data_IF_756466224482
#
_entry.id   IF_756466224482
#
_cell.length_a   1.000
_cell.length_b   1.000
_cell.length_c   1.000
_cell.angle_alpha   90.00
_cell.angle_beta   90.00
_cell.angle_gamma   90.00
#
_symmetry.space_group_name_H-M   'P 1'
#
loop_
_entity.id
_entity.type
_entity.pdbx_description
1 polymer ?
#
# COMPACT_ATOMS: atom_id res chain seq x y z
N UNK A 1 2.33 30.05 23.55
CA UNK A 1 2.88 30.71 22.00
C UNK A 1 3.00 29.21 21.18
N UNK A 2 2.17 28.92 20.51
CA UNK A 2 2.38 27.46 19.98
C UNK A 2 2.75 27.60 18.98
N UNK A 3 4.13 26.85 18.62
CA UNK A 3 5.00 26.91 17.38
C UNK A 3 4.50 25.80 16.66
N UNK A 4 4.14 26.34 15.37
CA UNK A 4 3.46 25.78 14.15
C UNK A 4 4.69 24.55 14.17
N UNK A 5 4.67 23.48 14.75
CA UNK A 5 5.58 22.61 14.20
C UNK A 5 5.32 22.38 12.46
N UNK A 6 6.68 22.68 11.67
CA UNK A 6 6.31 22.32 9.82
C UNK A 6 6.38 21.04 9.75
N UNK A 7 4.94 21.14 8.91
CA UNK A 7 4.37 19.90 8.44
C UNK A 7 5.46 19.25 7.61
N UNK A 8 6.26 17.86 7.84
CA UNK A 8 6.67 17.53 7.08
C UNK A 8 6.48 16.99 5.73
N UNK A 9 6.08 16.94 4.72
CA UNK A 9 5.46 16.01 3.53
C UNK A 9 6.09 14.78 3.52
N UNK A 10 5.22 13.92 3.56
CA UNK A 10 5.45 12.51 3.40
C UNK A 10 5.36 11.71 1.91
N UNK A 11 3.98 12.61 1.37
CA UNK A 11 3.93 12.23 -0.10
C UNK A 11 3.50 13.58 -0.50
N UNK A 12 3.91 13.28 -1.97
CA UNK A 12 3.33 14.43 -2.98
C UNK A 12 2.57 14.50 -3.96
N UNK A 13 1.75 14.89 -4.32
CA UNK A 13 1.59 15.17 -5.99
C UNK A 13 1.74 16.41 -6.76
N UNK A 14 2.63 16.87 -7.47
CA UNK A 14 2.42 18.00 -8.17
C UNK A 14 2.27 18.39 -9.31
N UNK A 15 1.64 19.48 -9.80
CA UNK A 15 1.10 19.18 -11.38
C UNK A 15 0.46 18.19 -12.27
N UNK A 16 -0.04 17.12 -11.39
CA UNK A 16 -0.35 15.81 -11.63
C UNK A 16 -1.46 15.58 -12.47
N UNK A 17 -1.40 14.83 -13.57
CA UNK A 17 -2.03 14.91 -15.11
C UNK A 17 -2.38 13.34 -15.24
N UNK A 18 -4.05 13.22 -15.32
CA UNK A 18 -4.10 11.76 -16.05
C UNK A 18 -5.33 11.65 -17.08
N UNK A 19 -4.95 11.47 -17.94
CA UNK A 19 -5.94 11.15 -19.00
C UNK A 19 -6.44 10.05 -19.41
N UNK A 20 -7.39 8.86 -19.22
CA UNK A 20 -8.30 7.62 -20.45
C UNK A 20 -8.34 8.10 -21.62
N UNK A 21 -8.92 6.91 -22.57
CA UNK A 21 -9.72 7.43 -23.16
C UNK A 21 -10.79 8.20 -22.58
N UNK A 22 -11.35 9.01 -23.34
CA UNK A 22 -12.41 10.29 -23.51
C UNK A 22 -12.68 10.80 -21.80
N UNK A 23 -11.57 10.35 -20.98
CA UNK A 23 -12.53 10.53 -19.76
C UNK A 23 -10.74 11.56 -18.79
N UNK A 24 -10.99 12.85 -18.78
CA UNK A 24 -9.46 13.53 -17.82
C UNK A 24 -9.94 12.95 -16.50
N UNK A 25 -9.15 12.19 -15.59
CA UNK A 25 -9.53 11.98 -14.43
C UNK A 25 -8.26 12.73 -13.64
N UNK A 26 -7.58 13.35 -13.64
CA UNK A 26 -6.82 14.28 -13.03
C UNK A 26 -6.76 15.66 -14.07
N UNK A 27 -6.26 16.84 -13.68
CA UNK A 27 -6.26 17.85 -14.22
C UNK A 27 -5.16 19.01 -13.30
N UNK A 28 -4.17 18.74 -13.24
CA UNK A 28 -3.23 19.81 -12.73
C UNK A 28 -3.67 19.63 -11.28
N UNK A 29 -3.29 18.48 -10.61
CA UNK A 29 -4.00 17.95 -9.32
C UNK A 29 -2.68 18.33 -8.65
N UNK A 30 -2.81 19.21 -7.40
CA UNK A 30 -1.54 18.79 -6.47
C UNK A 30 -2.59 18.66 -5.15
N UNK A 31 -1.17 17.64 -4.04
CA UNK A 31 -2.02 16.43 -3.19
C UNK A 31 -0.65 16.43 -2.21
N UNK A 32 -0.68 17.34 -0.80
CA UNK A 32 0.56 17.30 -0.06
C UNK A 32 -0.05 16.12 1.45
N UNK A 33 0.13 15.48 1.83
CA UNK A 33 0.21 14.25 2.88
C UNK A 33 1.35 14.72 3.77
N UNK A 34 1.61 15.28 5.16
CA UNK A 34 2.04 15.30 5.49
C UNK A 34 2.75 14.35 6.91
N UNK A 35 3.61 14.08 7.42
CA UNK A 35 3.74 13.26 8.65
C UNK A 35 3.00 13.49 9.83
N UNK A 36 2.32 12.42 10.40
CA UNK A 36 1.26 12.02 11.06
C UNK A 36 -0.06 12.36 10.80
N UNK A 37 -0.63 12.68 9.69
CA UNK A 37 -1.66 13.16 9.10
C UNK A 37 -2.34 12.05 8.88
N UNK A 38 -3.82 12.21 8.75
CA UNK A 38 -4.74 11.22 7.85
C UNK A 38 -5.78 12.34 7.45
N UNK A 39 -5.30 12.47 6.06
CA UNK A 39 -6.23 12.77 5.00
C UNK A 39 -7.48 12.18 4.22
N UNK A 40 -8.67 12.31 4.41
CA UNK A 40 -9.84 11.73 3.35
C UNK A 40 -9.86 12.31 2.25
N UNK A 41 -9.68 11.69 1.16
CA UNK A 41 -10.29 11.74 0.07
C UNK A 41 -11.61 11.41 -0.69
N UNK A 42 -12.64 12.89 -0.58
CA UNK A 42 -13.98 12.82 -0.18
C UNK A 42 -14.27 13.25 -1.77
N UNK A 43 -15.21 13.02 -2.51
CA UNK A 43 -15.57 13.36 -3.93
C UNK A 43 -16.47 12.38 -4.77
N UNK A 44 -17.12 12.48 -6.03
CA UNK A 44 -18.29 11.77 -6.29
C UNK A 44 -17.68 10.31 -7.17
N UNK A 45 -18.24 9.26 -7.48
CA UNK A 45 -17.56 8.27 -8.21
C UNK A 45 -17.35 9.48 -9.78
N UNK A 46 -15.64 8.83 -10.31
CA UNK A 46 -15.48 9.31 -11.09
C UNK A 46 -14.17 10.28 -10.74
N UNK A 47 -14.18 11.07 -9.93
CA UNK A 47 -13.71 11.95 -9.40
C UNK A 47 -12.07 12.06 -9.68
N UNK A 48 -11.82 10.96 -9.78
CA UNK A 48 -10.17 11.07 -9.65
C UNK A 48 -9.49 10.38 -8.68
N UNK A 49 -10.31 9.98 -7.61
CA UNK A 49 -9.61 9.00 -6.16
C UNK A 49 -8.56 8.19 -6.35
N UNK A 50 -9.08 7.63 -6.91
CA UNK A 50 -8.46 5.84 -7.19
C UNK A 50 -7.24 6.47 -8.01
N UNK A 51 -7.62 6.92 -9.04
CA UNK A 51 -6.42 7.56 -9.60
C UNK A 51 -5.37 8.47 -8.83
N UNK A 52 -5.46 9.15 -8.36
CA UNK A 52 -4.93 9.98 -7.25
C UNK A 52 -4.01 8.79 -6.06
N UNK A 53 -4.55 8.22 -5.83
CA UNK A 53 -4.04 6.85 -4.80
C UNK A 53 -3.08 5.99 -5.84
N UNK A 54 -3.57 5.26 -6.72
CA UNK A 54 -2.87 4.68 -7.73
C UNK A 54 -1.51 5.48 -8.37
N UNK A 55 -1.60 6.54 -8.55
CA UNK A 55 -0.03 7.50 -8.59
C UNK A 55 0.60 7.24 -7.32
N UNK A 56 0.45 7.58 -6.28
CA UNK A 56 1.07 7.66 -5.51
C UNK A 56 1.68 6.37 -4.25
N UNK A 57 0.91 4.99 -4.68
CA UNK A 57 1.07 4.30 -4.81
C UNK A 57 2.42 3.27 -5.81
N UNK A 58 2.39 3.98 -7.03
CA UNK A 58 3.38 4.15 -8.35
C UNK A 58 2.42 2.74 -8.91
N UNK A 59 0.85 2.52 -8.70
CA UNK A 59 0.50 1.52 -9.74
C UNK A 59 -0.14 2.52 -11.07
N UNK A 60 0.00 3.56 -10.94
CA UNK A 60 -0.39 4.32 -12.22
C UNK A 60 0.39 5.71 -12.40
N UNK A 61 1.18 5.39 -13.95
CA UNK A 61 1.82 6.71 -13.94
C UNK A 61 1.45 8.05 -14.44
N UNK A 62 1.80 9.15 -13.84
CA UNK A 62 1.19 10.54 -14.83
C UNK A 62 1.69 10.59 -15.84
N UNK A 63 0.68 11.27 -16.74
CA UNK A 63 0.94 11.89 -18.16
C UNK A 63 1.94 13.03 -17.98
N UNK A 64 1.49 13.97 -16.99
CA UNK A 64 2.39 14.88 -16.71
C UNK A 64 2.89 15.23 -15.06
N UNK A 65 3.42 15.98 -14.50
CA UNK A 65 3.78 16.25 -13.62
C UNK A 65 4.28 15.47 -12.48
N UNK A 66 4.70 15.28 -11.10
CA UNK A 66 5.94 14.77 -10.19
C UNK A 66 5.10 14.05 -9.61
N UNK A 67 5.32 12.89 -8.43
CA UNK A 67 5.11 12.21 -7.35
C UNK A 67 6.98 12.53 -6.59
N UNK A 68 6.25 12.14 -5.35
CA UNK A 68 7.35 12.66 -4.57
C UNK A 68 7.16 11.80 -3.11
N UNK A 69 7.77 10.81 -2.76
CA UNK A 69 7.92 10.25 -1.17
C UNK A 69 8.69 10.89 -0.53
N UNK A 70 8.50 11.20 -0.05
CA UNK A 70 9.66 12.22 1.58
C UNK A 70 10.11 13.04 0.16
N UNK A 71 11.86 12.93 0.62
CA UNK A 71 12.57 13.89 -0.57
C UNK A 71 12.77 13.20 -2.08
N UNK A 72 12.40 11.45 -2.35
CA UNK A 72 12.62 11.12 -3.49
C UNK A 72 11.59 11.32 -4.38
N UNK A 73 11.94 11.73 -5.58
CA UNK A 73 10.81 11.67 -6.86
C UNK A 73 10.82 10.12 -7.07
N UNK A 74 9.61 9.81 -7.62
CA UNK A 74 9.13 8.80 -8.16
C UNK A 74 9.50 8.59 -9.91
N UNK A 75 10.21 7.93 -10.52
CA UNK A 75 10.60 8.39 -11.71
C UNK A 75 10.88 6.36 -12.14
N UNK A 76 10.24 6.18 -13.51
CA UNK A 76 10.26 4.98 -14.08
C UNK A 76 8.81 4.73 -14.65
N UNK A 77 9.21 3.52 -15.04
CA UNK A 77 8.02 2.42 -15.87
C UNK A 77 7.07 2.49 -14.44
N UNK A 78 5.82 1.74 -14.70
CA UNK A 78 4.98 1.24 -13.94
C UNK A 78 5.68 0.19 -13.02
N UNK A 79 6.30 -1.03 -13.48
CA UNK A 79 6.66 -2.18 -12.39
C UNK A 79 7.57 -1.49 -11.38
N UNK A 80 8.69 -0.20 -11.88
CA UNK A 80 9.55 0.16 -11.33
C UNK A 80 9.19 0.93 -10.16
N UNK A 81 8.02 1.97 -10.84
CA UNK A 81 7.47 2.98 -9.25
C UNK A 81 6.75 2.09 -8.63
N UNK A 82 5.98 1.17 -9.02
CA UNK A 82 5.69 0.11 -8.02
C UNK A 82 6.20 -0.07 -7.01
N UNK A 83 7.35 -0.62 -7.29
CA UNK A 83 8.33 -1.03 -6.17
C UNK A 83 9.14 -0.39 -4.98
N UNK A 84 8.96 0.82 -6.02
CA UNK A 84 10.15 2.06 -5.64
C UNK A 84 9.40 2.42 -4.33
N UNK A 85 8.26 2.83 -4.81
CA UNK A 85 6.85 3.50 -3.43
C UNK A 85 6.96 2.33 -2.48
N UNK A 86 6.92 1.41 -3.19
CA UNK A 86 6.97 0.03 -1.76
C UNK A 86 8.48 0.11 -0.83
N UNK A 87 9.29 0.32 -1.14
CA UNK A 87 10.81 0.47 -0.68
C UNK A 87 10.91 1.87 -0.07
N UNK A 88 10.11 2.62 -0.53
CA UNK A 88 9.83 3.48 0.86
C UNK A 88 8.97 4.24 1.29
N UNK A 89 7.87 2.95 1.52
CA UNK A 89 7.37 2.51 2.81
C UNK A 89 5.72 2.89 2.20
N UNK A 90 5.54 3.15 1.22
CA UNK A 90 4.47 2.88 0.35
C UNK A 90 3.26 2.04 0.84
N UNK A 91 2.36 1.91 1.74
CA UNK A 91 1.58 0.87 1.30
C UNK A 91 0.11 0.94 1.20
N UNK A 92 -0.62 0.38 0.39
CA UNK A 92 -2.15 0.77 -0.10
C UNK A 92 -2.87 -0.84 0.37
N UNK A 93 -3.73 -0.60 0.91
CA UNK A 93 -5.04 -1.69 1.43
C UNK A 93 -5.94 -1.06 -0.49
N UNK A 94 -6.30 -2.33 -0.89
CA UNK A 94 -7.29 -1.82 -1.82
C UNK A 94 -8.78 -2.60 -1.65
N UNK A 95 -9.72 -2.61 -2.06
CA UNK A 95 -11.36 -3.05 -1.60
C UNK A 95 -11.19 -4.09 -1.74
N UNK A 96 -10.74 -4.67 -3.30
CA UNK A 96 -10.44 -6.10 -3.82
C UNK A 96 -9.63 -6.89 -2.65
N UNK A 97 -9.44 -7.73 -2.08
CA UNK A 97 -8.57 -8.49 -1.46
C UNK A 97 -7.63 -9.19 -1.99
N UNK A 98 -5.98 -9.09 -2.25
CA UNK A 98 -5.24 -9.92 -2.89
C UNK A 98 -4.91 -10.77 -2.23
N UNK A 99 -5.39 -11.45 -0.95
CA UNK A 99 -5.05 -12.99 -0.47
C UNK A 99 -5.43 -14.18 -0.97
N UNK A 100 -4.48 -15.12 -1.04
CA UNK A 100 -4.65 -16.03 -2.04
C UNK A 100 -4.84 -17.27 -0.92
N UNK A 101 -6.53 -17.25 -1.18
CA UNK A 101 -7.00 -18.26 -0.32
C UNK A 101 -7.11 -19.43 -0.30
N UNK A 102 -6.58 -20.39 -0.99
CA UNK A 102 -5.37 -21.56 -0.60
C UNK A 102 -4.20 -22.04 -0.14
N UNK A 103 -3.91 -20.69 1.00
CA UNK A 103 -2.82 -20.68 1.05
C UNK A 103 -2.90 -20.48 2.71
N UNK A 104 -2.24 -20.35 3.55
CA UNK A 104 -2.22 -20.15 5.10
C UNK A 104 -1.95 -18.68 5.17
N UNK A 105 -2.06 -18.23 6.37
CA UNK A 105 -2.15 -16.79 6.66
C UNK A 105 -0.58 -16.57 6.90
N UNK A 106 -0.05 -17.19 7.11
CA UNK A 106 1.66 -17.35 7.27
C UNK A 106 1.94 -17.00 5.88
N UNK A 107 1.64 -17.70 5.27
CA UNK A 107 2.41 -17.94 3.68
C UNK A 107 1.83 -16.50 2.60
N UNK A 108 0.67 -15.94 3.36
CA UNK A 108 -0.33 -14.90 2.75
C UNK A 108 0.84 -13.88 2.92
N UNK A 109 0.85 -13.77 4.45
CA UNK A 109 1.66 -12.40 4.46
C UNK A 109 3.13 -12.62 4.53
N UNK A 110 3.80 -13.59 3.95
CA UNK A 110 5.09 -13.74 3.44
C UNK A 110 5.20 -13.73 1.91
N UNK A 111 4.10 -13.92 1.46
CA UNK A 111 4.15 -13.79 0.27
C UNK A 111 5.28 -13.04 -0.85
N UNK A 112 5.77 -13.84 -2.03
CA UNK A 112 6.70 -12.81 -2.53
C UNK A 112 8.36 -12.63 -1.32
N UNK A 113 8.30 -12.97 -0.37
CA UNK A 113 9.49 -12.94 0.36
C UNK A 113 9.62 -14.09 1.55
N UNK A 114 9.85 -14.99 1.26
CA UNK A 114 9.46 -16.37 2.15
C UNK A 114 10.42 -16.75 2.36
N UNK A 115 10.95 -16.52 3.70
CA UNK A 115 11.92 -16.86 4.61
C UNK A 115 12.71 -18.43 3.84
N UNK A 116 13.69 -18.36 4.01
CA UNK A 116 14.59 -19.84 3.43
C UNK A 116 15.88 -19.80 4.72
N UNK A 117 15.76 -20.91 4.65
CA UNK A 117 17.28 -22.20 5.46
C UNK A 117 18.02 -22.71 4.78
N UNK A 118 19.15 -22.51 4.44
CA UNK A 118 19.65 -23.34 3.57
C UNK A 118 19.27 -23.63 1.98
N UNK A 119 18.62 -22.47 1.42
CA UNK A 119 17.66 -22.37 0.52
C UNK A 119 16.83 -23.43 0.03
N UNK A 120 16.29 -23.85 1.15
CA UNK A 120 14.45 -24.04 1.52
C UNK A 120 13.63 -23.47 2.22
N UNK A 121 12.54 -23.35 2.57
CA UNK A 121 12.03 -22.52 2.57
C UNK A 121 11.37 -22.82 4.34
N UNK A 122 12.12 -21.77 5.40
CA UNK A 122 11.73 -21.87 6.16
C UNK A 122 10.10 -21.89 7.25
N UNK A 123 9.14 -22.73 7.15
CA UNK A 123 7.99 -22.31 7.53
C UNK A 123 8.19 -22.06 9.08
N UNK A 124 8.77 -22.78 10.18
CA UNK A 124 9.00 -22.04 11.29
C UNK A 124 9.36 -20.82 11.78
N UNK A 125 9.99 -20.53 11.08
CA UNK A 125 10.79 -19.12 10.74
C UNK A 125 9.19 -17.79 10.40
N UNK A 126 8.25 -18.36 8.79
CA UNK A 126 7.30 -18.06 8.24
C UNK A 126 6.09 -17.76 9.59
N UNK A 127 6.04 -18.86 10.25
CA UNK A 127 4.30 -18.81 11.24
C UNK A 127 5.22 -18.23 12.31
N UNK A 128 6.48 -18.05 12.97
CA UNK A 128 7.09 -17.35 14.07
C UNK A 128 6.48 -15.33 13.22
N UNK A 129 7.31 -15.16 12.15
CA UNK A 129 7.13 -14.01 11.76
C UNK A 129 5.76 -13.27 11.37
N UNK A 130 4.98 -14.59 11.12
CA UNK A 130 3.35 -13.94 11.00
C UNK A 130 2.54 -13.77 12.09
N UNK A 131 3.43 -14.59 13.06
CA UNK A 131 2.33 -14.89 14.73
C UNK A 131 2.65 -13.03 15.36
N UNK A 132 4.10 -12.98 15.08
CA UNK A 132 4.43 -11.70 15.39
C UNK A 132 3.47 -10.35 14.84
N UNK A 133 3.91 -10.24 13.51
CA UNK A 133 2.68 -9.38 12.64
C UNK A 133 1.42 -9.37 13.32
N UNK A 134 0.77 -10.35 13.33
CA UNK A 134 -0.27 -10.18 13.86
C UNK A 134 -0.54 -9.93 15.35
N UNK A 135 0.03 -10.16 16.24
CA UNK A 135 -0.14 -9.62 17.61
C UNK A 135 0.18 -8.17 17.99
N UNK A 136 1.17 -7.88 16.93
CA UNK A 136 1.36 -5.87 16.94
C UNK A 136 -0.09 -5.54 16.64
N UNK A 137 -0.52 -6.23 15.59
CA UNK A 137 -1.93 -5.33 15.24
C UNK A 137 -3.07 -6.09 15.71
N UNK A 138 -3.19 -6.54 17.11
CA UNK A 138 -4.26 -7.23 17.84
C UNK A 138 -4.71 -8.58 17.15
N UNK A 139 -4.57 -8.86 15.73
CA UNK A 139 -5.66 -9.60 15.42
C UNK A 139 -5.34 -11.02 15.47
N UNK A 140 -6.45 -11.79 16.16
CA UNK A 140 -6.54 -13.14 16.87
C UNK A 140 -7.05 -13.64 16.01
N UNK A 141 -5.99 -14.32 14.75
CA UNK A 141 -6.22 -15.43 13.92
C UNK A 141 -4.67 -16.30 13.92
N UNK A 142 -4.77 -17.50 13.89
CA UNK A 142 -3.70 -18.17 13.45
C UNK A 142 -2.69 -18.47 12.28
N UNK A 143 -1.76 -18.43 12.49
CA UNK A 143 -0.84 -18.47 10.96
C UNK A 143 -0.95 -19.66 10.26
N UNK A 144 -1.35 -21.03 10.44
CA UNK A 144 -1.37 -21.96 10.05
C UNK A 144 -2.53 -22.47 9.09
N UNK A 145 -3.95 -21.27 10.20
CA UNK A 145 -5.13 -21.47 9.04
C UNK A 145 -5.12 -20.68 7.87
N UNK A 146 -5.83 -21.66 7.15
CA UNK A 146 -6.15 -21.41 5.86
C UNK A 146 -6.98 -20.00 5.82
N UNK A 147 -6.88 -19.37 5.08
CA UNK A 147 -7.20 -17.68 4.22
C UNK A 147 -8.67 -18.17 4.04
N UNK A 148 -9.27 -19.05 3.23
CA UNK A 148 -10.61 -19.63 2.99
C UNK A 148 -11.53 -19.57 3.97
N UNK A 149 -10.94 -20.21 5.06
CA UNK A 149 -11.94 -20.08 6.24
C UNK A 149 -12.05 -19.11 7.14
N UNK A 150 -11.18 -17.73 6.91
CA UNK A 150 -11.67 -16.73 7.59
C UNK A 150 -13.06 -15.71 7.27
N UNK A 151 -13.21 -15.58 8.09
CA UNK A 151 -14.70 -14.30 7.68
C UNK A 151 -13.50 -13.59 7.36
N UNK A 152 -15.26 -12.48 6.45
CA UNK A 152 -14.61 -10.95 5.65
C UNK A 152 -13.97 -10.21 6.25
N UNK A 153 -14.01 -10.44 7.66
CA UNK A 153 -13.17 -9.01 8.54
C UNK A 153 -11.72 -9.66 8.81
N UNK A 154 -11.49 -10.63 9.24
CA UNK A 154 -9.96 -11.31 9.72
C UNK A 154 -9.16 -11.12 8.14
N UNK A 155 -10.05 -11.32 6.60
CA UNK A 155 -9.62 -11.69 5.85
C UNK A 155 -8.75 -9.97 5.77
N UNK A 156 -9.88 -9.20 5.68
CA UNK A 156 -9.53 -7.77 5.77
C UNK A 156 -8.03 -6.93 6.83
N UNK A 157 -8.17 -7.79 8.00
CA UNK A 157 -6.98 -7.65 8.94
C UNK A 157 -5.62 -8.53 8.40
N UNK A 158 -6.25 -9.60 7.88
CA UNK A 158 -4.91 -9.79 7.21
C UNK A 158 -4.11 -9.42 6.24
N UNK A 159 -5.04 -8.96 5.60
CA UNK A 159 -4.53 -7.97 4.04
C UNK A 159 -3.89 -6.64 4.44
N UNK A 160 -4.31 -6.05 5.66
CA UNK A 160 -3.12 -4.84 6.65
C UNK A 160 -2.50 -5.33 7.51
N UNK A 161 -2.28 -6.61 7.77
CA UNK A 161 -0.89 -6.85 7.91
C UNK A 161 0.31 -7.66 7.50
N UNK A 162 -0.37 -7.84 5.70
CA UNK A 162 0.87 -7.84 4.88
C UNK A 162 1.67 -6.80 4.38
#
# INVERSE_FOLDING_TARGET
MFTATEAVPVAKVVAGNKRYPGVVALDNVNFTLNKGEVRALLGKNGAGKSTLIRMLTGSERPDSGDIWIGETRLEGDEATLTRRAAELGVRAVYQELSLVEGLTVAENLCLGQWPRRNGMIDYLQMAQDAQRCLQALGVDVSPEQLVSTLSPAQKQLVEIAR
#
